data_IF_713683224929
#
_entry.id   IF_713683224929
#
_cell.length_a   1.000
_cell.length_b   1.000
_cell.length_c   1.000
_cell.angle_alpha   90.00
_cell.angle_beta   90.00
_cell.angle_gamma   90.00
#
_symmetry.space_group_name_H-M   'P 1'
#
loop_
_entity.id
_entity.type
_entity.pdbx_description
1 polymer ?
#
# COMPACT_ATOMS: atom_id res chain seq x y z
N UNK A 1 1.62 -53.14 60.82
CA UNK A 1 1.56 -51.66 59.91
C UNK A 1 2.84 -52.11 59.07
N UNK A 2 2.62 -52.65 58.10
CA UNK A 2 3.27 -52.97 56.97
C UNK A 2 2.33 -53.29 55.84
N UNK A 3 2.21 -53.02 54.24
CA UNK A 3 1.76 -52.93 53.31
C UNK A 3 0.86 -51.48 53.13
N UNK A 4 1.06 -50.48 53.03
CA UNK A 4 0.60 -49.55 52.09
C UNK A 4 1.79 -48.33 51.41
N UNK A 5 2.49 -49.19 50.48
CA UNK A 5 3.18 -48.94 49.65
C UNK A 5 4.19 -49.63 48.26
N UNK A 6 3.00 -50.21 47.29
CA UNK A 6 3.28 -50.41 46.42
C UNK A 6 2.02 -50.44 45.33
N UNK A 7 2.20 -48.50 45.03
CA UNK A 7 1.03 -48.55 44.38
C UNK A 7 0.67 -47.44 43.69
N UNK A 8 2.12 -46.78 43.36
CA UNK A 8 2.62 -45.24 42.89
C UNK A 8 3.56 -45.17 41.71
N UNK A 9 4.00 -45.98 41.58
CA UNK A 9 5.22 -46.25 40.86
C UNK A 9 4.75 -46.99 39.15
N UNK A 10 3.44 -46.66 38.95
CA UNK A 10 2.92 -47.36 37.26
C UNK A 10 1.88 -46.73 36.87
N UNK A 11 1.88 -45.47 36.76
CA UNK A 11 1.39 -44.77 36.05
C UNK A 11 1.64 -43.29 35.54
N UNK A 12 3.20 -43.13 35.44
CA UNK A 12 3.92 -42.02 34.79
C UNK A 12 4.93 -42.67 33.65
N UNK A 13 4.37 -43.48 33.04
CA UNK A 13 5.25 -44.71 32.43
C UNK A 13 4.37 -44.60 30.61
N UNK A 14 2.85 -44.33 30.92
CA UNK A 14 1.96 -44.46 29.72
C UNK A 14 1.50 -43.14 28.78
N UNK A 15 2.46 -42.07 29.01
CA UNK A 15 1.80 -40.87 28.37
C UNK A 15 3.57 -40.22 27.42
N UNK A 16 4.21 -41.45 27.22
CA UNK A 16 5.70 -41.07 26.21
C UNK A 16 5.09 -41.65 24.90
N UNK A 17 4.47 -42.28 24.53
CA UNK A 17 3.73 -42.96 23.51
C UNK A 17 2.48 -42.54 22.81
N UNK A 18 2.69 -41.50 22.44
CA UNK A 18 1.54 -40.92 21.39
C UNK A 18 2.16 -39.65 20.03
N UNK A 19 3.06 -38.71 20.85
CA UNK A 19 3.67 -37.84 20.10
C UNK A 19 4.78 -38.14 19.43
N UNK A 20 4.47 -39.71 18.17
CA UNK A 20 5.24 -39.77 17.31
C UNK A 20 4.53 -38.67 16.49
N UNK A 21 5.84 -37.37 16.48
CA UNK A 21 6.12 -36.18 15.75
C UNK A 21 5.80 -37.62 14.33
N UNK A 22 4.89 -37.15 13.44
CA UNK A 22 4.73 -37.50 12.22
C UNK A 22 5.81 -36.88 11.92
N UNK A 23 7.12 -36.58 11.68
CA UNK A 23 8.35 -36.02 10.77
C UNK A 23 7.61 -36.01 9.25
N UNK A 24 6.66 -34.59 9.18
CA UNK A 24 6.31 -34.52 7.96
C UNK A 24 8.11 -33.65 7.54
N UNK A 25 8.29 -34.98 6.54
CA UNK A 25 9.43 -34.70 6.11
C UNK A 25 9.73 -33.37 5.42
N UNK A 26 10.53 -32.50 5.64
CA UNK A 26 10.48 -30.97 6.10
C UNK A 26 10.74 -30.69 4.34
N UNK A 27 10.10 -29.93 4.05
CA UNK A 27 9.69 -29.42 2.68
C UNK A 27 11.34 -29.33 1.88
N UNK A 28 10.87 -30.15 0.57
CA UNK A 28 12.61 -29.83 0.05
C UNK A 28 12.44 -28.96 -1.06
N UNK A 29 11.49 -28.40 -1.71
CA UNK A 29 11.48 -27.18 -2.60
C UNK A 29 10.44 -25.95 -2.09
N UNK A 30 10.74 -25.38 -2.50
CA UNK A 30 9.33 -24.00 -2.26
C UNK A 30 8.04 -24.46 -2.73
N UNK A 31 8.28 -25.13 -3.73
CA UNK A 31 6.47 -25.39 -4.67
C UNK A 31 5.89 -26.38 -3.50
N UNK A 32 6.40 -27.34 -2.35
CA UNK A 32 6.13 -28.15 -1.38
C UNK A 32 5.09 -27.20 -0.66
N UNK A 33 5.19 -25.59 -0.52
CA UNK A 33 4.69 -24.64 0.06
C UNK A 33 3.95 -23.99 -0.22
N UNK A 34 4.07 -22.94 -1.45
CA UNK A 34 4.10 -22.19 -2.44
C UNK A 34 3.80 -22.45 -3.67
N UNK A 35 2.81 -21.66 -4.08
CA UNK A 35 2.36 -21.69 -5.35
C UNK A 35 4.31 -21.51 -5.83
N UNK A 36 3.98 -21.99 -7.36
CA UNK A 36 5.04 -22.22 -8.46
C UNK A 36 5.22 -20.88 -8.65
N UNK A 37 4.38 -19.69 -8.94
CA UNK A 37 4.42 -18.47 -9.42
C UNK A 37 5.65 -17.79 -8.40
N UNK A 38 5.12 -17.82 -7.11
CA UNK A 38 5.50 -17.34 -5.98
C UNK A 38 6.64 -17.70 -5.46
N UNK A 39 7.48 -18.84 -6.17
CA UNK A 39 8.61 -19.36 -5.93
C UNK A 39 9.17 -18.85 -7.21
N UNK A 40 8.90 -18.71 -8.31
CA UNK A 40 9.60 -18.16 -9.60
C UNK A 40 10.13 -16.70 -8.88
N UNK A 41 9.02 -15.87 -8.51
CA UNK A 41 8.87 -14.49 -8.04
C UNK A 41 10.23 -13.99 -7.34
N UNK A 42 9.95 -15.46 -6.07
CA UNK A 42 11.17 -15.07 -4.31
C UNK A 42 12.36 -15.50 -5.65
N UNK A 43 12.99 -16.56 -6.38
CA UNK A 43 14.16 -16.80 -7.16
C UNK A 43 14.49 -16.16 -7.94
N UNK A 44 13.69 -15.19 -8.88
CA UNK A 44 13.93 -14.10 -9.19
C UNK A 44 14.48 -12.62 -8.44
N UNK A 45 13.85 -12.72 -7.62
CA UNK A 45 14.23 -11.64 -6.37
C UNK A 45 15.92 -12.32 -5.91
N UNK A 46 16.05 -13.31 -5.59
CA UNK A 46 17.54 -13.90 -5.14
C UNK A 46 18.46 -13.59 -6.31
N UNK A 47 18.59 -13.82 -7.77
CA UNK A 47 19.03 -12.96 -8.65
C UNK A 47 19.26 -11.98 -8.45
N UNK A 48 18.30 -11.07 -8.63
CA UNK A 48 18.93 -9.40 -8.72
C UNK A 48 19.51 -9.24 -7.69
N UNK A 49 19.16 -10.01 -6.33
CA UNK A 49 20.33 -9.65 -4.95
C UNK A 49 21.69 -10.16 -5.46
N UNK A 50 21.71 -10.98 -6.10
CA UNK A 50 22.95 -11.98 -6.56
C UNK A 50 23.20 -12.61 -5.46
N UNK A 51 22.52 -13.08 -5.01
CA UNK A 51 21.92 -14.25 -4.03
C UNK A 51 22.18 -15.44 -4.74
N UNK A 52 22.10 -16.86 -4.66
CA UNK A 52 22.25 -18.09 -4.63
C UNK A 52 20.56 -18.57 -4.70
N UNK A 53 19.97 -18.61 -6.01
CA UNK A 53 18.96 -18.72 -6.09
C UNK A 53 18.30 -20.52 -5.17
N UNK A 54 19.08 -21.40 -5.24
CA UNK A 54 18.60 -22.60 -4.14
C UNK A 54 18.36 -21.76 -2.69
N UNK A 55 18.68 -20.76 -2.10
CA UNK A 55 18.59 -20.27 -0.81
C UNK A 55 17.29 -20.14 -0.62
N UNK A 56 16.09 -19.80 -1.69
CA UNK A 56 14.81 -19.95 -1.70
C UNK A 56 14.31 -21.23 -0.70
N UNK A 57 14.81 -21.80 -1.56
CA UNK A 57 14.52 -23.48 -0.63
C UNK A 57 14.70 -23.20 0.44
N UNK A 58 15.86 -22.94 0.91
CA UNK A 58 16.19 -23.19 2.55
C UNK A 58 15.46 -22.14 3.15
N UNK A 59 15.16 -21.14 3.19
CA UNK A 59 14.67 -19.93 3.45
C UNK A 59 13.15 -20.64 3.54
N UNK A 60 12.56 -20.88 2.85
CA UNK A 60 10.95 -21.78 2.91
C UNK A 60 11.11 -22.85 4.08
N UNK A 61 12.45 -23.94 3.57
CA UNK A 61 12.12 -24.40 4.90
C UNK A 61 12.28 -24.26 6.18
N UNK A 62 13.09 -23.19 6.55
CA UNK A 62 13.24 -22.55 7.62
C UNK A 62 12.32 -21.73 8.38
N UNK A 63 11.38 -21.18 7.50
CA UNK A 63 10.10 -20.74 7.85
C UNK A 63 8.87 -21.75 7.82
N UNK A 64 9.15 -22.71 7.78
CA UNK A 64 8.28 -24.19 8.18
C UNK A 64 8.66 -24.73 9.36
N UNK A 65 10.14 -24.32 9.78
CA UNK A 65 10.46 -25.34 10.82
C UNK A 65 10.66 -24.01 12.16
N UNK A 66 10.32 -22.88 11.74
CA UNK A 66 10.21 -22.03 12.65
C UNK A 66 8.27 -22.11 12.97
N UNK A 67 7.63 -22.69 12.53
CA UNK A 67 6.05 -23.32 12.44
C UNK A 67 5.55 -21.78 11.86
N UNK A 68 6.15 -21.14 10.89
CA UNK A 68 5.22 -19.98 9.87
C UNK A 68 4.71 -21.09 9.31
N UNK A 69 3.22 -21.61 9.35
CA UNK A 69 1.98 -21.93 8.49
C UNK A 69 1.44 -21.48 7.41
N UNK A 70 1.10 -19.64 7.53
CA UNK A 70 0.31 -18.99 6.92
C UNK A 70 1.35 -18.70 5.49
N UNK A 71 0.48 -19.04 4.75
CA UNK A 71 1.92 -18.60 3.23
C UNK A 71 2.35 -17.18 3.00
N UNK A 72 1.64 -16.26 3.72
CA UNK A 72 2.06 -14.72 3.78
C UNK A 72 2.91 -14.28 4.46
N UNK A 73 3.21 -14.78 5.51
CA UNK A 73 3.91 -15.06 6.39
C UNK A 73 5.56 -15.81 6.35
N UNK A 74 5.27 -16.85 5.44
CA UNK A 74 6.62 -17.61 4.67
C UNK A 74 6.89 -16.65 3.71
N UNK A 75 6.48 -15.74 3.31
CA UNK A 75 6.82 -14.77 2.09
C UNK A 75 7.47 -13.82 2.45
N UNK A 76 6.66 -13.52 3.37
CA UNK A 76 7.60 -12.09 4.26
C UNK A 76 8.38 -12.51 4.88
N UNK A 77 8.86 -13.43 5.56
CA UNK A 77 9.87 -14.11 5.79
C UNK A 77 11.25 -14.53 4.96
N UNK A 78 10.76 -14.73 3.93
CA UNK A 78 12.25 -15.33 2.84
C UNK A 78 12.05 -14.19 2.27
N UNK A 79 11.58 -12.67 2.28
CA UNK A 79 11.77 -11.73 1.43
C UNK A 79 12.87 -11.04 2.31
N UNK A 80 12.25 -10.83 3.82
CA UNK A 80 13.17 -10.05 4.66
C UNK A 80 14.71 -10.76 4.89
N UNK A 81 14.63 -12.20 4.77
CA UNK A 81 15.92 -12.80 4.50
C UNK A 81 16.98 -12.71 3.71
N UNK A 82 16.16 -12.80 2.32
CA UNK A 82 16.64 -11.97 0.98
C UNK A 82 17.14 -10.75 0.98
N UNK A 83 16.31 -9.93 1.32
CA UNK A 83 17.34 -8.28 1.60
C UNK A 83 18.08 -8.30 2.76
N UNK A 84 18.01 -8.83 3.77
CA UNK A 84 19.28 -8.90 5.12
C UNK A 84 20.70 -9.75 4.28
N UNK A 85 20.49 -10.61 3.41
CA UNK A 85 21.48 -11.13 2.97
C UNK A 85 22.25 -10.77 1.86
N UNK A 86 21.45 -9.59 1.18
CA UNK A 86 21.82 -8.86 -0.04
C UNK A 86 23.03 -8.02 0.08
N UNK A 87 24.31 -8.28 0.76
CA UNK A 87 25.24 -7.93 1.16
C UNK A 87 26.12 -7.42 -0.47
N UNK A 88 26.04 -7.91 -1.28
CA UNK A 88 26.69 -7.02 -2.89
C UNK A 88 26.25 -6.48 -3.50
N UNK A 89 24.81 -6.45 -3.08
CA UNK A 89 23.54 -5.59 -4.11
C UNK A 89 24.23 -3.94 -3.98
N UNK A 90 23.58 -3.70 -5.29
CA UNK A 90 24.08 -1.91 -5.25
C UNK A 90 23.00 -0.96 -6.09
N UNK A 91 23.09 0.02 -6.10
CA UNK A 91 21.66 0.52 -6.73
C UNK A 91 21.80 1.04 -8.00
N UNK A 92 23.02 0.88 -8.77
CA UNK A 92 23.68 0.29 -10.33
C UNK A 92 22.96 -0.58 -10.87
N UNK A 93 22.65 -1.93 -10.30
CA UNK A 93 22.43 -3.01 -10.36
C UNK A 93 20.71 -3.38 -10.81
N UNK A 94 19.87 -1.90 -10.30
CA UNK A 94 18.97 -1.92 -11.08
C UNK A 94 18.05 -0.51 -11.27
N UNK A 95 18.86 0.31 -10.86
CA UNK A 95 19.12 1.61 -11.15
C UNK A 95 19.84 2.52 -12.38
N UNK A 96 19.83 3.24 -12.96
CA UNK A 96 21.16 3.97 -13.44
C UNK A 96 22.19 4.41 -13.34
N UNK A 97 22.85 4.86 -13.08
CA UNK A 97 24.13 5.64 -12.56
C UNK A 97 23.60 7.32 -12.24
N UNK A 98 23.00 7.68 -13.00
CA UNK A 98 22.31 9.13 -12.84
C UNK A 98 20.79 8.75 -11.99
N UNK A 99 20.02 8.25 -12.03
CA UNK A 99 19.26 8.18 -10.96
C UNK A 99 19.96 7.59 -9.61
N UNK A 100 20.57 6.87 -9.31
CA UNK A 100 21.54 6.36 -7.99
C UNK A 100 22.47 7.40 -7.34
N UNK A 101 22.97 8.67 -8.20
CA UNK A 101 23.53 9.97 -7.78
C UNK A 101 22.63 11.05 -7.28
N UNK A 102 21.42 10.65 -8.11
CA UNK A 102 20.13 11.81 -7.58
C UNK A 102 19.35 11.63 -6.23
N UNK A 103 19.28 10.15 -5.99
CA UNK A 103 18.62 9.27 -4.45
C UNK A 103 19.94 9.71 -3.81
N UNK A 104 21.20 9.19 -4.21
CA UNK A 104 22.14 9.94 -3.23
C UNK A 104 21.84 11.43 -2.67
N UNK A 105 22.06 12.25 -3.44
CA UNK A 105 21.71 13.30 -3.06
C UNK A 105 20.65 13.85 -2.50
N UNK A 106 19.01 13.44 -2.63
CA UNK A 106 17.89 12.82 -1.99
C UNK A 106 18.04 12.69 -0.71
N UNK A 107 18.99 11.85 -0.37
CA UNK A 107 19.19 10.76 1.13
C UNK A 107 20.45 11.71 1.60
N UNK A 108 21.28 12.40 1.24
CA UNK A 108 22.13 13.08 1.87
C UNK A 108 21.20 14.69 2.30
N UNK A 109 20.19 15.72 1.58
CA UNK A 109 19.28 16.29 2.10
C UNK A 109 18.57 15.95 3.06
N UNK A 110 18.42 15.07 2.90
CA UNK A 110 17.24 14.41 4.21
C UNK A 110 18.34 13.30 5.63
N UNK A 111 19.44 13.52 5.05
CA UNK A 111 20.22 12.78 6.22
C UNK A 111 20.16 11.51 6.56
N UNK A 112 19.35 10.72 5.43
CA UNK A 112 19.47 9.82 5.17
C UNK A 112 20.67 8.96 4.98
N UNK A 113 21.23 7.76 5.56
CA UNK A 113 22.53 7.02 5.56
C UNK A 113 22.05 6.45 4.30
N UNK A 114 23.69 6.14 3.99
CA UNK A 114 23.81 5.53 2.22
C UNK A 114 23.29 3.69 2.56
N UNK A 115 23.77 3.54 3.75
CA UNK A 115 22.79 1.94 4.38
C UNK A 115 21.55 2.32 4.08
N UNK A 116 20.95 2.97 4.74
CA UNK A 116 19.77 3.15 5.00
C UNK A 116 19.01 3.20 3.34
N UNK A 117 19.69 4.03 2.50
CA UNK A 117 19.35 4.46 1.28
C UNK A 117 18.80 2.74 0.44
N UNK A 118 20.46 2.33 0.51
CA UNK A 118 19.90 0.97 -0.10
C UNK A 118 19.49 -0.19 0.36
N UNK A 119 18.97 0.09 1.53
CA UNK A 119 17.83 -0.51 1.87
C UNK A 119 16.73 -0.46 1.41
N UNK A 120 16.08 0.87 1.43
CA UNK A 120 15.25 1.72 0.53
C UNK A 120 14.48 0.92 -0.45
N UNK A 121 16.22 0.63 -1.67
CA UNK A 121 15.72 0.58 -2.68
C UNK A 121 15.50 -1.15 -2.60
N UNK A 122 16.23 -1.69 -1.73
CA UNK A 122 15.78 -3.40 -1.58
C UNK A 122 14.37 -3.96 -1.16
N UNK A 123 13.95 -2.93 -0.37
CA UNK A 123 12.86 -3.15 0.20
C UNK A 123 11.41 -2.61 -1.10
N UNK A 124 12.08 -1.58 -2.18
CA UNK A 124 11.06 -1.51 -3.37
C UNK A 124 11.47 -2.09 -4.19
N UNK A 125 12.86 -2.97 -4.54
CA UNK A 125 13.13 -4.29 -5.92
C UNK A 125 11.94 -5.16 -4.96
N UNK A 126 12.20 -6.00 -3.62
CA UNK A 126 11.53 -6.63 -3.01
C UNK A 126 9.76 -6.70 -3.15
N UNK A 127 9.21 -5.33 -3.39
CA UNK A 127 7.99 -5.71 -3.38
C UNK A 127 7.37 -5.50 -4.49
N UNK A 128 8.47 -5.84 -5.85
CA UNK A 128 8.41 -6.51 -6.94
C UNK A 128 8.51 -4.85 -8.21
N UNK A 129 9.03 -3.83 -7.44
CA UNK A 129 9.51 -2.88 -8.40
C UNK A 129 10.99 -2.88 -9.20
N UNK A 130 11.55 -3.91 -9.85
CA UNK A 130 12.50 -4.10 -10.33
C UNK A 130 13.48 -3.53 -10.55
N UNK A 131 13.23 -2.16 -11.66
CA UNK A 131 13.52 -1.27 -12.19
C UNK A 131 13.13 -0.06 -13.21
N UNK A 132 14.11 0.78 -13.27
CA UNK A 132 13.43 2.18 -14.05
C UNK A 132 12.66 2.94 -13.31
N UNK A 133 11.83 4.10 -13.45
CA UNK A 133 11.60 5.18 -13.15
C UNK A 133 10.67 4.98 -12.13
N UNK A 134 9.77 4.14 -12.19
CA UNK A 134 8.76 3.37 -11.28
C UNK A 134 9.61 3.18 -9.38
N UNK A 135 10.78 2.07 -9.62
CA UNK A 135 12.45 1.80 -8.58
C UNK A 135 12.43 3.54 -8.06
N UNK A 136 12.60 4.53 -8.82
CA UNK A 136 13.33 5.54 -8.16
C UNK A 136 12.19 6.35 -8.06
N UNK A 137 10.93 6.59 -8.29
CA UNK A 137 9.69 7.08 -7.34
C UNK A 137 9.25 5.78 -6.16
N UNK A 138 9.50 4.80 -6.20
CA UNK A 138 9.16 4.23 -5.03
C UNK A 138 9.88 4.23 -3.81
N UNK A 139 11.27 4.25 -4.48
CA UNK A 139 12.68 4.71 -3.41
C UNK A 139 12.71 5.89 -2.88
N UNK A 140 12.26 7.08 -3.45
CA UNK A 140 11.80 8.29 -2.30
C UNK A 140 10.64 7.92 -1.99
N UNK A 141 9.38 7.43 -2.10
CA UNK A 141 8.42 7.73 -1.10
C UNK A 141 8.75 6.76 0.12
N UNK A 142 9.38 5.33 -0.03
CA UNK A 142 9.76 4.91 0.79
C UNK A 142 10.43 5.34 1.76
N UNK A 143 11.89 6.49 1.51
CA UNK A 143 12.87 7.55 1.94
C UNK A 143 12.22 8.29 2.45
N UNK A 144 11.02 9.18 2.38
CA UNK A 144 10.86 9.90 2.86
C UNK A 144 9.66 10.11 4.07
N UNK A 145 8.48 8.90 3.71
CA UNK A 145 8.05 7.81 4.59
C UNK A 145 8.58 7.85 5.88
N UNK A 146 9.89 7.27 6.01
CA UNK A 146 10.71 7.16 7.23
C UNK A 146 11.08 8.57 7.95
N UNK A 147 11.18 9.68 7.35
CA UNK A 147 11.25 10.97 7.89
C UNK A 147 10.27 11.82 8.98
N UNK A 148 10.70 11.47 10.06
CA UNK A 148 9.62 11.70 11.23
C UNK A 148 9.20 13.24 10.97
N UNK A 149 10.28 14.11 10.91
CA UNK A 149 10.58 15.95 10.95
C UNK A 149 10.30 16.23 8.72
N UNK A 150 9.64 15.74 8.35
CA UNK A 150 9.34 15.75 6.96
C UNK A 150 8.39 17.21 6.99
N UNK A 151 8.78 18.37 6.22
CA UNK A 151 8.06 19.56 6.18
C UNK A 151 8.41 19.94 5.26
N UNK A 152 7.34 20.47 4.40
CA UNK A 152 6.93 20.83 3.35
C UNK A 152 7.68 22.00 2.56
N UNK A 153 8.60 22.82 3.51
CA UNK A 153 9.07 23.91 2.89
C UNK A 153 10.78 23.34 2.66
N UNK A 154 10.99 21.67 3.10
CA UNK A 154 12.47 21.07 2.74
C UNK A 154 12.20 21.02 0.83
N UNK A 155 11.40 20.92 0.65
CA UNK A 155 10.92 20.02 -0.86
C UNK A 155 10.79 21.51 -1.92
N UNK A 156 9.83 22.49 -1.38
CA UNK A 156 9.24 23.56 -2.07
C UNK A 156 9.07 24.79 -1.52
N UNK A 157 9.03 25.59 -2.09
CA UNK A 157 8.91 26.87 -1.79
C UNK A 157 7.48 27.73 -0.86
N UNK A 158 8.09 28.25 0.21
CA UNK A 158 6.35 28.55 1.27
C UNK A 158 5.29 28.96 0.20
N UNK A 159 5.11 29.32 -0.43
CA UNK A 159 3.71 29.71 -0.87
C UNK A 159 3.37 28.68 -1.92
N UNK A 160 4.13 28.08 -2.79
CA UNK A 160 3.41 26.46 -3.14
C UNK A 160 3.33 25.43 -2.06
N UNK A 161 3.87 25.88 -1.28
CA UNK A 161 3.72 24.43 0.45
C UNK A 161 2.44 25.54 1.03
N UNK A 162 1.99 26.54 1.03
CA UNK A 162 1.35 27.19 1.85
C UNK A 162 -0.23 26.73 1.25
N UNK A 163 -0.11 27.12 -0.26
CA UNK A 163 -1.15 26.74 -1.22
C UNK A 163 -1.82 25.05 -0.62
N UNK A 164 -1.14 24.04 -1.00
CA UNK A 164 -1.22 22.92 -0.68
C UNK A 164 -1.72 22.58 0.61
N UNK A 165 -1.40 23.15 0.92
CA UNK A 165 -2.05 23.17 3.26
C UNK A 165 -2.80 23.63 3.23
N UNK A 166 -3.29 24.78 2.42
CA UNK A 166 -4.90 25.59 2.56
C UNK A 166 -5.78 24.70 1.59
N UNK A 167 -5.39 24.07 0.63
CA UNK A 167 -6.49 22.88 -0.11
C UNK A 167 -6.74 21.57 1.11
N UNK A 168 -5.37 21.20 1.41
CA UNK A 168 -5.90 20.07 2.34
C UNK A 168 -6.59 19.90 3.25
N UNK A 169 -6.48 21.48 4.06
CA UNK A 169 -7.52 22.46 5.08
C UNK A 169 -8.94 22.40 4.47
N UNK A 170 -9.25 22.55 3.27
CA UNK A 170 -10.54 22.73 2.43
C UNK A 170 -10.60 21.72 1.85
N UNK A 171 -10.30 20.15 2.04
CA UNK A 171 -10.85 19.14 1.87
C UNK A 171 -10.86 18.24 3.13
N UNK A 172 -10.30 18.96 4.01
CA UNK A 172 -10.10 18.01 5.59
C UNK A 172 -9.50 17.07 5.26
N UNK A 173 -8.54 17.45 4.44
CA UNK A 173 -7.19 16.08 4.05
C UNK A 173 -6.34 16.17 5.87
N UNK A 174 -6.05 15.11 6.24
CA UNK A 174 -5.16 14.84 7.26
C UNK A 174 -3.75 15.28 7.11
N UNK A 175 -2.72 15.51 7.73
CA UNK A 175 -1.47 15.61 7.62
C UNK A 175 -0.39 14.66 6.75
N UNK A 176 -0.60 13.34 7.01
CA UNK A 176 -0.32 12.42 6.03
C UNK A 176 -0.34 12.06 5.34
N UNK A 177 -1.81 12.38 4.24
CA UNK A 177 -2.11 12.58 3.51
C UNK A 177 -1.13 13.60 2.29
N UNK A 178 -1.13 14.88 3.27
CA UNK A 178 -0.55 16.11 2.64
C UNK A 178 1.06 16.00 2.61
N UNK A 179 1.32 15.12 3.27
CA UNK A 179 2.88 14.74 3.51
C UNK A 179 2.93 13.79 2.24
N UNK A 180 2.29 12.54 2.08
CA UNK A 180 2.32 11.71 0.92
C UNK A 180 2.01 12.07 -0.57
N UNK A 181 0.71 13.29 -0.59
CA UNK A 181 0.79 14.05 -1.81
C UNK A 181 2.47 14.74 -2.20
N UNK A 182 3.03 15.20 -1.36
CA UNK A 182 3.92 16.21 -1.49
C UNK A 182 4.94 15.51 -1.81
N UNK A 183 5.48 14.02 -1.45
CA UNK A 183 6.46 13.11 -0.99
C UNK A 183 6.62 12.66 -3.15
N UNK A 184 4.69 12.39 -3.36
CA UNK A 184 4.62 11.50 -4.50
C UNK A 184 4.96 12.27 -5.64
N UNK A 185 4.86 13.80 -5.43
CA UNK A 185 5.09 15.08 -6.87
C UNK A 185 6.45 15.46 -6.50
N UNK A 186 7.21 15.21 -5.39
CA UNK A 186 8.88 15.38 -4.87
C UNK A 186 9.35 14.31 -6.29
N UNK A 187 8.84 12.89 -5.85
CA UNK A 187 9.43 11.58 -6.49
C UNK A 187 9.23 11.69 -8.12
N UNK A 188 8.26 12.26 -8.26
CA UNK A 188 7.79 12.71 -10.05
C UNK A 188 8.72 14.05 -10.71
N UNK A 189 9.43 14.11 -9.58
CA UNK A 189 10.84 15.26 -10.35
C UNK A 189 10.05 16.53 -10.35
N UNK A 190 8.67 16.73 -10.10
CA UNK A 190 8.39 17.78 -10.62
C UNK A 190 9.39 19.33 -9.84
N UNK A 191 9.57 19.88 -10.71
CA UNK A 191 10.29 21.29 -10.21
C UNK A 191 9.54 23.01 -10.35
N UNK A 192 8.60 22.93 -11.23
CA UNK A 192 7.92 24.04 -11.14
C UNK A 192 6.51 23.95 -10.12
N UNK A 193 6.60 24.84 -9.36
CA UNK A 193 5.30 25.22 -8.39
C UNK A 193 3.79 24.85 -9.01
N UNK A 194 3.86 25.47 -10.36
CA UNK A 194 2.14 25.32 -10.41
C UNK A 194 2.12 23.55 -11.25
N UNK A 195 3.42 22.96 -11.62
CA UNK A 195 3.34 21.47 -11.61
C UNK A 195 2.99 20.75 -10.46
N UNK A 196 3.69 21.18 -9.37
CA UNK A 196 3.61 20.37 -7.90
C UNK A 196 2.80 20.79 -7.48
N UNK A 197 2.38 21.73 -7.29
CA UNK A 197 0.98 21.92 -6.79
C UNK A 197 -0.47 21.00 -7.29
N UNK A 198 -0.54 21.41 -8.64
CA UNK A 198 -1.47 20.55 -8.94
C UNK A 198 -1.38 18.89 -9.32
N UNK A 199 -0.16 18.26 -9.25
CA UNK A 199 0.10 16.98 -8.93
C UNK A 199 -0.48 16.69 -7.43
N UNK A 200 0.21 17.38 -6.49
CA UNK A 200 -0.46 17.22 -4.93
C UNK A 200 -1.77 17.32 -4.84
N UNK A 201 -2.55 18.53 -5.70
CA UNK A 201 -3.84 18.41 -5.47
C UNK A 201 -4.77 16.96 -6.35
N UNK A 202 -4.34 17.14 -7.38
CA UNK A 202 -4.90 15.56 -7.95
C UNK A 202 -5.13 14.27 -7.04
N UNK A 203 -3.44 14.57 -6.59
CA UNK A 203 -3.44 13.01 -5.25
C UNK A 203 -4.20 12.78 -3.85
N UNK A 204 -4.45 14.41 -3.35
CA UNK A 204 -5.59 14.96 -2.55
C UNK A 204 -6.60 14.69 -2.90
N UNK A 205 -6.60 14.80 -4.10
CA UNK A 205 -8.46 14.74 -4.75
C UNK A 205 -8.95 13.08 -4.43
N UNK A 206 -7.89 12.36 -4.89
CA UNK A 206 -8.01 10.92 -5.33
C UNK A 206 -8.33 9.92 -4.18
N UNK A 207 -8.00 10.85 -2.98
CA UNK A 207 -7.99 10.43 -1.84
C UNK A 207 -9.24 10.61 -0.83
N UNK A 208 -10.33 11.19 -1.82
CA UNK A 208 -11.86 11.53 -1.01
C UNK A 208 -12.25 10.74 -1.95
N UNK A 209 -12.65 10.00 -1.27
CA UNK A 209 -14.17 8.47 -1.41
C UNK A 209 -15.22 9.03 -0.93
N UNK A 210 -16.53 8.34 -1.77
CA UNK A 210 -17.41 8.75 -1.64
C UNK A 210 -18.26 8.24 -0.17
N UNK A 211 -17.60 7.53 0.21
CA UNK A 211 -17.95 6.99 1.52
C UNK A 211 -17.31 7.50 2.99
N UNK A 212 -15.78 8.17 2.68
CA UNK A 212 -15.52 9.23 3.53
C UNK A 212 -16.47 10.40 3.66
N UNK A 213 -17.14 11.00 2.14
CA UNK A 213 -17.70 12.57 2.17
C UNK A 213 -19.34 12.03 2.34
N UNK A 214 -19.91 11.37 2.08
CA UNK A 214 -21.45 10.85 2.15
C UNK A 214 -21.74 10.01 2.96
N UNK A 215 -21.41 9.09 3.87
CA UNK A 215 -21.16 8.02 4.45
C UNK A 215 -22.01 6.92 3.89
N UNK A 216 -21.77 5.86 4.31
CA UNK A 216 -21.68 4.60 3.60
C UNK A 216 -23.01 4.54 3.02
N UNK A 217 -24.35 4.61 3.87
CA UNK A 217 -25.67 4.27 3.24
C UNK A 217 -25.73 5.21 1.91
N UNK A 218 -25.73 6.43 2.03
CA UNK A 218 -25.76 7.54 1.22
C UNK A 218 -25.05 7.01 -0.23
N UNK A 219 -23.73 6.95 -0.05
CA UNK A 219 -22.80 6.24 -1.52
C UNK A 219 -23.40 4.71 -1.97
N UNK A 220 -23.77 3.99 -1.27
CA UNK A 220 -24.39 2.86 -1.46
C UNK A 220 -25.49 3.20 -2.32
N UNK A 221 -26.29 4.20 -2.17
CA UNK A 221 -27.72 4.33 -2.45
C UNK A 221 -27.19 5.30 -4.44
N UNK A 222 -25.89 6.09 -3.85
CA UNK A 222 -25.20 6.72 -5.72
C UNK A 222 -25.14 5.67 -6.85
N UNK A 223 -24.23 5.00 -5.61
CA UNK A 223 -23.90 3.58 -6.52
C UNK A 223 -24.87 2.82 -7.67
N UNK A 224 -25.98 2.39 -6.41
CA UNK A 224 -27.54 1.56 -7.47
C UNK A 224 -27.89 2.74 -8.22
N UNK A 225 -28.13 4.04 -7.91
CA UNK A 225 -29.06 4.93 -8.88
C UNK A 225 -27.92 4.89 -9.90
N UNK A 226 -26.57 5.53 -10.32
CA UNK A 226 -26.03 5.12 -11.26
C UNK A 226 -25.82 3.73 -12.47
N UNK A 227 -25.61 2.71 -11.43
CA UNK A 227 -26.14 1.90 -12.12
C UNK A 227 -27.17 1.53 -12.79
N UNK A 228 -28.22 1.99 -11.67
CA UNK A 228 -29.85 1.84 -12.69
C UNK A 228 -30.17 2.90 -14.25
N UNK A 229 -29.49 3.59 -14.20
CA UNK A 229 -29.11 4.98 -15.16
C UNK A 229 -28.10 4.63 -15.64
N UNK A 230 -27.45 3.35 -15.73
CA UNK A 230 -26.06 3.28 -16.59
C UNK A 230 -24.73 4.24 -16.80
N UNK A 231 -25.23 5.14 -15.79
CA UNK A 231 -23.94 6.44 -15.82
C UNK A 231 -22.82 5.59 -15.08
N UNK A 232 -21.63 5.97 -15.64
CA UNK A 232 -20.32 5.20 -15.36
C UNK A 232 -20.06 5.78 -13.54
N UNK A 233 -19.89 4.65 -12.74
CA UNK A 233 -19.63 5.00 -11.39
C UNK A 233 -18.33 5.89 -11.30
N UNK A 234 -17.32 5.24 -12.18
CA UNK A 234 -16.52 6.64 -12.30
C UNK A 234 -16.35 8.10 -12.28
N UNK A 235 -16.95 8.27 -13.59
CA UNK A 235 -17.55 9.75 -13.41
C UNK A 235 -18.49 10.20 -12.53
N UNK A 236 -19.11 9.23 -11.80
CA UNK A 236 -19.76 10.29 -10.61
C UNK A 236 -18.62 10.17 -9.78
N UNK A 237 -18.17 9.47 -9.43
CA UNK A 237 -17.06 9.22 -8.15
C UNK A 237 -15.96 10.95 -8.69
N UNK A 238 -15.71 10.94 -10.01
CA UNK A 238 -14.87 12.59 -10.50
C UNK A 238 -15.75 13.92 -10.19
N UNK A 239 -16.88 13.48 -10.34
CA UNK A 239 -17.81 14.44 -9.84
C UNK A 239 -17.95 15.26 -8.69
N UNK A 240 -18.04 14.02 -7.48
CA UNK A 240 -18.40 14.31 -6.15
C UNK A 240 -16.80 14.47 -6.03
N UNK A 241 -15.45 14.22 -6.53
CA UNK A 241 -14.37 14.59 -5.77
C UNK A 241 -14.05 16.23 -6.65
N UNK A 242 -14.76 16.59 -7.84
CA UNK A 242 -14.96 18.25 -8.50
C UNK A 242 -15.61 18.94 -7.32
N UNK A 243 -17.04 18.86 -6.74
CA UNK A 243 -17.82 19.64 -5.99
C UNK A 243 -16.83 19.58 -4.59
N UNK A 244 -16.62 18.31 -4.00
CA UNK A 244 -16.19 18.50 -2.74
C UNK A 244 -14.59 19.47 -2.85
N UNK A 245 -13.70 19.77 -3.80
CA UNK A 245 -12.98 20.20 -3.90
C UNK A 245 -13.16 21.97 -4.04
N UNK A 246 -14.16 21.38 -4.76
CA UNK A 246 -14.74 23.64 -5.44
C UNK A 246 -15.38 23.85 -3.65
N UNK A 247 -15.52 23.27 -2.61
CA UNK A 247 -16.13 23.74 -1.09
C UNK A 247 -17.31 23.07 -1.23
N UNK A 248 -18.12 22.29 -1.73
CA UNK A 248 -19.57 21.03 -0.85
C UNK A 248 -18.69 20.59 -0.23
N UNK A 249 -19.07 20.52 1.06
CA UNK A 249 -18.70 20.11 1.98
C UNK A 249 -19.91 19.35 2.39
N UNK A 250 -21.01 19.92 2.44
CA UNK A 250 -22.74 19.12 3.16
C UNK A 250 -22.69 17.94 2.82
N UNK A 251 -22.41 16.90 3.14
CA UNK A 251 -22.43 15.64 2.85
C UNK A 251 -24.51 15.95 1.92
N UNK A 252 -25.60 16.64 2.87
CA UNK A 252 -27.02 16.54 2.17
C UNK A 252 -26.82 17.39 0.46
N UNK A 253 -25.63 18.27 0.32
CA UNK A 253 -25.44 19.25 -0.97
C UNK A 253 -25.02 18.35 -1.97
N UNK A 254 -23.89 17.57 -1.33
CA UNK A 254 -23.31 16.74 -1.93
C UNK A 254 -24.19 15.57 -2.99
N UNK A 255 -24.74 14.95 -1.63
CA UNK A 255 -25.81 13.74 -2.34
C UNK A 255 -26.86 14.19 -3.09
N UNK A 256 -27.83 15.99 -2.99
CA UNK A 256 -28.35 16.12 -4.23
C UNK A 256 -27.54 16.85 -5.80
N UNK A 257 -26.72 16.60 -5.47
CA UNK A 257 -25.94 17.87 -6.63
C UNK A 257 -25.48 16.47 -7.65
N UNK A 258 -25.16 15.47 -6.81
CA UNK A 258 -24.55 14.03 -7.60
C UNK A 258 -26.02 13.46 -7.90
N UNK A 259 -26.91 13.17 -7.03
CA UNK A 259 -27.90 13.15 -7.65
C UNK A 259 -28.59 13.61 -9.24
N UNK A 260 -28.35 15.09 -9.15
CA UNK A 260 -29.02 16.09 -9.92
C UNK A 260 -27.90 15.59 -11.30
N UNK A 261 -26.71 15.31 -11.59
CA UNK A 261 -25.57 14.81 -12.24
C UNK A 261 -25.77 13.41 -13.11
N UNK A 262 -26.53 12.88 -11.79
CA UNK A 262 -26.86 11.53 -13.17
C UNK A 262 -27.90 11.47 -13.47
N UNK A 263 -28.88 12.04 -12.85
CA UNK A 263 -30.20 12.70 -13.45
C UNK A 263 -29.93 12.81 -15.08
N UNK A 264 -29.18 14.63 -15.15
CA UNK A 264 -29.02 15.00 -16.16
C UNK A 264 -28.25 14.09 -16.94
N UNK A 265 -26.93 13.54 -16.60
CA UNK A 265 -26.28 12.01 -17.80
C UNK A 265 -27.37 11.03 -18.81
N UNK A 266 -28.45 11.01 -18.02
CA UNK A 266 -29.40 10.28 -18.56
C UNK A 266 -30.53 10.41 -19.81
N UNK A 267 -30.37 11.73 -19.87
CA UNK A 267 -31.23 12.34 -20.61
C UNK A 267 -32.41 11.85 -21.78
N UNK A 268 -33.56 11.55 -20.96
CA UNK A 268 -34.34 10.46 -21.95
C UNK A 268 -35.73 10.72 -21.15
N UNK A 269 -36.21 10.93 -19.77
CA UNK A 269 -37.03 10.91 -19.06
C UNK A 269 -37.28 12.14 -18.60
N UNK A 270 -38.62 12.97 -18.49
CA UNK A 270 -38.87 14.06 -17.70
C UNK A 270 -39.23 13.59 -16.45
N UNK A 271 -38.68 12.86 -15.24
CA UNK A 271 -38.54 12.78 -14.03
C UNK A 271 -38.66 14.17 -13.17
N UNK A 272 -39.41 13.96 -13.15
CA UNK A 272 -39.59 15.35 -11.85
C UNK A 272 -38.35 15.47 -10.75
N UNK A 273 -37.45 16.53 -10.12
CA UNK A 273 -36.86 16.17 -8.90
C UNK A 273 -36.66 15.95 -7.58
N UNK A 274 -38.35 16.28 -7.55
CA UNK A 274 -38.92 15.33 -6.36
C UNK A 274 -39.10 14.11 -6.60
N UNK A 275 -39.54 13.06 -7.84
CA UNK A 275 -39.43 11.63 -7.74
C UNK A 275 -38.23 10.90 -7.67
N UNK A 276 -37.49 11.41 -8.49
CA UNK A 276 -36.13 11.29 -8.42
C UNK A 276 -35.41 11.49 -7.47
N UNK A 277 -35.69 12.00 -6.22
CA UNK A 277 -35.41 12.04 -4.64
C UNK A 277 -35.98 10.69 -4.15
N UNK A 278 -37.25 10.38 -4.11
CA UNK A 278 -38.26 9.72 -4.09
C UNK A 278 -37.05 7.99 -3.96
N UNK A 279 -37.33 7.86 -5.08
CA UNK A 279 -35.98 7.27 -6.04
C UNK A 279 -35.00 6.66 -5.69
N UNK A 280 -34.19 7.73 -5.01
CA UNK A 280 -33.12 7.57 -4.52
C UNK A 280 -33.21 7.12 -2.94
N UNK A 281 -34.24 7.90 -2.12
CA UNK A 281 -34.81 7.07 -0.71
C UNK A 281 -35.47 5.89 -0.60
N UNK A 282 -35.72 5.54 -1.78
CA UNK A 282 -36.19 4.05 -2.06
C UNK A 282 -35.23 3.14 -1.79
N UNK A 283 -34.13 3.57 -2.66
CA UNK A 283 -33.21 2.28 -2.71
C UNK A 283 -31.92 2.24 -1.24
#
# INVERSE_FOLDING_TARGET
MKSVLIALASILLLQAVSARSAALDAPSTCEDVLKAETCTKLRNLAKIFHENVQMVNQLVSEAVQKHLSNAQDIIMYVRDQLIAKANNFKCEDVLSADQCTKLTAIAQKFKVSAADLIQDIKEAVADGIVKGQALYQKTVEIMLEKINNFSCDQVMDADTCAKIEDFAKKIHANSQDVKKAIIDAYAKGLTKAQDFFDDAKEFLTNEITCEKVLGQDRCDKVKKVAELFGVKLNEVMEKLRELYANGVQRASELYVKIAQYIKDQWFGYSISEDEFMELMDML
#
